data_IF_425083815984
#
_entry.id   IF_425083815984
#
_cell.length_a   1.000
_cell.length_b   1.000
_cell.length_c   1.000
_cell.angle_alpha   90.00
_cell.angle_beta   90.00
_cell.angle_gamma   90.00
#
_symmetry.space_group_name_H-M   'P 1'
#
loop_
_entity.id
_entity.type
_entity.pdbx_description
1 polymer ?
#
# COMPACT_ATOMS: atom_id res chain seq x y z
N UNK A 1 8.19 -9.02 -7.09
CA UNK A 1 7.75 -8.33 -6.44
C UNK A 1 6.01 -7.87 -6.37
N UNK A 2 4.91 -7.64 -5.11
CA UNK A 2 3.95 -7.17 -5.33
C UNK A 2 4.15 -5.29 -5.53
N UNK A 3 3.62 -5.19 -6.49
CA UNK A 3 3.53 -3.89 -6.57
C UNK A 3 1.54 -3.69 -6.55
N UNK A 4 1.76 -2.90 -5.63
CA UNK A 4 0.03 -2.18 -5.36
C UNK A 4 0.27 -0.80 -5.54
N UNK A 5 -0.92 0.05 -6.13
CA UNK A 5 -1.15 1.49 -6.30
C UNK A 5 -2.20 2.24 -5.02
N UNK A 6 -1.88 2.92 -4.43
CA UNK A 6 -2.40 4.10 -3.64
C UNK A 6 -2.75 4.98 -4.12
N UNK A 7 -4.17 5.34 -4.16
CA UNK A 7 -4.93 6.65 -3.97
C UNK A 7 -5.22 7.43 -2.78
N UNK A 8 -4.83 8.07 -2.28
CA UNK A 8 -5.39 9.03 -1.00
C UNK A 8 -6.19 10.15 -1.82
N UNK A 9 -7.86 9.28 -0.61
CA UNK A 9 -8.48 10.20 -0.86
C UNK A 9 -8.62 12.07 0.15
N UNK A 10 -9.31 12.63 -1.00
CA UNK A 10 -9.27 13.88 -0.38
C UNK A 10 -7.95 14.40 -1.31
N UNK A 11 -7.30 13.74 -1.65
CA UNK A 11 -6.15 14.54 -2.77
C UNK A 11 -6.09 14.06 -3.68
N UNK A 12 -4.92 14.56 -5.06
CA UNK A 12 -4.83 14.00 -6.34
C UNK A 12 -3.99 13.29 -6.31
N UNK A 13 -3.47 12.56 -5.26
CA UNK A 13 -1.82 11.49 -5.29
C UNK A 13 -2.29 10.50 -5.46
N UNK A 14 -1.73 9.76 -6.19
CA UNK A 14 -1.15 8.11 -6.53
C UNK A 14 0.18 7.80 -6.66
N UNK A 15 0.12 7.19 -5.51
CA UNK A 15 1.69 6.67 -5.19
C UNK A 15 1.24 4.95 -5.44
N UNK A 16 2.60 4.72 -6.75
CA UNK A 16 2.72 3.55 -7.16
C UNK A 16 3.96 3.05 -6.47
N UNK A 17 3.65 1.69 -5.63
CA UNK A 17 5.40 0.98 -5.21
C UNK A 17 4.92 -0.39 -4.54
N UNK A 18 6.09 -0.99 -4.02
CA UNK A 18 6.15 -2.25 -3.64
C UNK A 18 6.08 -2.36 -2.08
N UNK A 19 5.10 -3.42 -1.94
CA UNK A 19 6.02 -3.81 -0.32
C UNK A 19 7.21 -3.78 0.23
N UNK A 20 8.41 -4.17 -0.54
CA UNK A 20 9.27 -4.49 0.02
C UNK A 20 9.90 -2.75 -0.37
N UNK A 21 9.64 -1.93 -1.40
CA UNK A 21 10.00 -0.74 -1.05
C UNK A 21 9.60 0.05 -0.01
N UNK A 22 7.94 -0.46 0.80
CA UNK A 22 7.74 0.60 1.62
C UNK A 22 8.41 0.39 3.09
N UNK A 23 9.21 -1.46 2.79
CA UNK A 23 9.73 -1.75 3.99
C UNK A 23 10.89 -1.38 4.33
N UNK A 24 11.51 -1.05 3.38
CA UNK A 24 12.99 -0.83 2.92
C UNK A 24 12.94 1.03 3.85
N UNK A 25 12.14 1.58 3.41
CA UNK A 25 11.93 3.28 3.54
C UNK A 25 11.40 3.01 5.20
N UNK A 26 10.92 2.33 5.18
CA UNK A 26 10.50 2.55 7.34
C UNK A 26 11.39 1.71 7.89
N UNK A 27 11.90 2.84 8.97
CA UNK A 27 13.06 2.49 9.74
C UNK A 27 13.10 1.70 10.74
N UNK A 28 11.69 0.96 10.98
CA UNK A 28 11.13 -0.56 11.72
C UNK A 28 10.98 -1.90 10.71
N UNK A 29 11.39 -1.47 9.69
CA UNK A 29 11.97 -3.00 8.85
C UNK A 29 10.61 -3.71 8.66
N UNK A 30 9.15 -2.85 8.86
CA UNK A 30 8.07 -3.66 9.22
C UNK A 30 7.87 -5.10 8.05
N UNK A 31 7.48 -6.11 8.66
CA UNK A 31 6.99 -7.17 7.48
C UNK A 31 5.75 -6.92 6.54
N UNK A 32 5.57 -7.66 5.63
CA UNK A 32 4.83 -7.52 4.27
C UNK A 32 3.19 -7.53 4.96
N UNK A 33 3.21 -8.31 5.90
CA UNK A 33 1.52 -8.53 6.79
C UNK A 33 1.03 -6.82 7.56
N UNK A 34 2.79 -6.70 8.18
CA UNK A 34 2.05 -5.05 9.22
C UNK A 34 1.97 -4.09 8.14
N UNK A 35 2.70 -3.88 7.25
CA UNK A 35 2.23 -2.97 5.83
C UNK A 35 0.61 -3.14 5.18
N UNK A 36 0.26 -4.38 4.90
CA UNK A 36 -0.69 -4.48 4.89
C UNK A 36 -2.02 -4.39 5.40
N UNK A 37 -1.99 -4.55 6.82
CA UNK A 37 -2.78 -4.57 7.69
C UNK A 37 -2.73 -2.79 7.59
N UNK A 38 -1.80 -2.47 7.98
CA UNK A 38 -1.97 -0.91 8.08
C UNK A 38 -2.33 -0.29 6.77
N UNK A 39 -2.04 -0.12 5.88
CA UNK A 39 -3.01 0.04 4.33
C UNK A 39 -4.53 -0.40 4.31
N UNK A 40 -5.15 -1.69 4.78
CA UNK A 40 -6.24 -2.55 4.89
C UNK A 40 -7.08 -1.45 5.70
N UNK A 41 -6.13 -0.96 7.11
CA UNK A 41 -7.25 -0.31 8.32
C UNK A 41 -7.25 1.11 8.15
N UNK A 42 -6.26 2.00 6.53
CA UNK A 42 -6.54 2.98 6.18
C UNK A 42 -7.65 2.87 5.13
N UNK A 43 -7.67 2.14 4.47
CA UNK A 43 -8.65 1.64 3.45
C UNK A 43 -10.00 1.61 3.62
N UNK A 44 -10.17 0.65 5.19
CA UNK A 44 -11.19 0.81 5.96
C UNK A 44 -11.85 2.21 5.73
N UNK A 45 -10.81 2.85 6.80
CA UNK A 45 -11.06 4.51 7.59
C UNK A 45 -11.41 5.62 6.04
N UNK A 46 -11.75 4.93 5.10
CA UNK A 46 -11.73 5.78 4.15
C UNK A 46 -10.54 6.57 3.31
N UNK A 47 -9.46 6.68 4.05
CA UNK A 47 -8.73 7.41 3.60
C UNK A 47 -8.15 7.45 2.08
N UNK A 48 -7.58 5.92 1.99
CA UNK A 48 -7.27 5.71 1.20
C UNK A 48 -8.00 4.26 -0.27
N UNK A 49 -7.48 4.20 -1.36
CA UNK A 49 -7.85 2.73 -2.02
C UNK A 49 -6.67 2.41 -2.25
N UNK A 50 -6.74 0.74 -2.18
CA UNK A 50 -5.80 -0.18 -2.72
C UNK A 50 -6.32 -0.46 -3.87
N UNK A 51 -5.43 -0.40 -4.73
CA UNK A 51 -5.32 -1.28 -6.18
C UNK A 51 -4.04 -2.39 -6.38
N UNK A 52 -4.15 -3.41 -6.06
CA UNK A 52 -3.13 -4.62 -6.08
C UNK A 52 -3.31 -5.13 -7.21
N UNK A 53 -2.50 -5.33 -8.20
CA UNK A 53 -1.83 -5.59 -9.24
C UNK A 53 -1.51 -7.47 -9.18
N UNK A 54 -2.84 -7.51 -9.24
CA UNK A 54 -2.58 -9.37 -9.08
C UNK A 54 -2.24 -9.87 -10.70
N UNK A 55 -1.47 -10.74 -10.72
CA UNK A 55 -1.94 -11.44 -12.06
C UNK A 55 -3.24 -11.89 -12.30
N UNK A 56 -3.24 -11.59 -13.63
CA UNK A 56 -4.72 -12.53 -13.88
C UNK A 56 -3.59 -13.15 -15.56
N UNK A 57 -3.39 -14.19 -14.75
CA UNK A 57 -2.88 -15.41 -15.84
C UNK A 57 -3.65 -16.52 -14.91
#
# INVERSE_FOLDING_TARGET
>A
MKIIQILFKGTKNIVISSLEEIAQDCKSNPTELEIMRALKEMERDNEITIISFGKNH
#
